data_IF_036002772157
#
_entry.id   IF_036002772157
#
_cell.length_a   1.000
_cell.length_b   1.000
_cell.length_c   1.000
_cell.angle_alpha   90.00
_cell.angle_beta   90.00
_cell.angle_gamma   90.00
#
_symmetry.space_group_name_H-M   'P 1'
#
loop_
_entity.id
_entity.type
_entity.pdbx_description
1 polymer ?
#
# COMPACT_ATOMS: atom_id res chain seq x y z
N UNK A 1 2.80 -17.18 -8.94
CA UNK A 1 2.28 -15.91 -8.00
C UNK A 1 1.27 -15.26 -9.05
N UNK A 2 0.43 -14.08 -7.98
CA UNK A 2 -0.71 -13.86 -8.70
C UNK A 2 -0.35 -11.88 -8.36
N UNK A 3 -0.28 -11.40 -9.13
CA UNK A 3 -0.47 -9.72 -9.31
C UNK A 3 -1.29 -8.98 -9.52
N UNK A 4 -2.23 -8.38 -9.01
CA UNK A 4 -3.39 -7.34 -9.21
C UNK A 4 -2.36 -5.79 -9.87
N UNK A 5 -3.06 -5.79 -10.75
CA UNK A 5 -2.84 -4.65 -11.99
C UNK A 5 -4.05 -3.72 -11.97
N UNK A 6 -3.68 -2.41 -11.03
CA UNK A 6 -5.05 -1.57 -12.11
C UNK A 6 -4.71 -0.05 -12.91
N UNK A 7 -5.16 0.00 -13.70
CA UNK A 7 -4.71 0.80 -15.29
C UNK A 7 -6.43 1.89 -15.10
N UNK A 8 -5.47 3.12 -15.25
CA UNK A 8 -6.62 4.25 -15.34
C UNK A 8 -6.57 5.00 -16.25
N UNK A 9 -7.96 5.43 -17.32
CA UNK A 9 -7.99 5.93 -18.31
C UNK A 9 -9.01 7.21 -17.78
N UNK A 10 -8.96 8.35 -18.55
CA UNK A 10 -9.51 9.45 -19.01
C UNK A 10 -10.84 9.01 -20.24
N UNK A 11 -12.57 9.20 -19.07
CA UNK A 11 -13.48 9.23 -20.17
C UNK A 11 -13.58 10.57 -20.85
N UNK A 12 -13.02 11.30 -22.01
CA UNK A 12 -13.45 12.26 -22.49
C UNK A 12 -14.59 12.40 -22.35
N UNK A 13 -15.27 13.46 -22.04
CA UNK A 13 -17.23 14.27 -22.88
C UNK A 13 -17.66 13.80 -24.09
N UNK A 14 -16.15 14.17 -25.25
CA UNK A 14 -16.44 13.89 -26.41
C UNK A 14 -17.40 12.63 -27.26
N UNK A 15 -16.67 11.53 -26.33
CA UNK A 15 -16.54 9.93 -27.04
C UNK A 15 -17.48 9.04 -25.59
N UNK A 16 -17.71 9.92 -24.88
CA UNK A 16 -18.48 9.42 -23.56
C UNK A 16 -19.63 10.12 -22.89
N UNK A 17 -20.41 11.05 -23.43
CA UNK A 17 -21.20 11.63 -22.66
C UNK A 17 -22.27 10.64 -22.01
N UNK A 18 -23.21 9.67 -22.43
CA UNK A 18 -23.97 8.91 -22.55
C UNK A 18 -23.68 8.28 -20.98
N UNK A 19 -21.92 7.37 -21.18
CA UNK A 19 -21.58 7.11 -19.96
C UNK A 19 -21.57 7.95 -18.71
N UNK A 20 -21.05 9.43 -18.77
CA UNK A 20 -21.03 10.23 -17.77
C UNK A 20 -22.34 11.00 -17.71
N UNK A 21 -23.45 11.08 -18.17
CA UNK A 21 -24.48 11.03 -18.22
C UNK A 21 -25.11 9.97 -17.04
N UNK A 22 -25.19 8.72 -17.38
CA UNK A 22 -25.48 7.55 -16.48
C UNK A 22 -24.63 7.81 -15.30
N UNK A 23 -23.23 8.26 -15.71
CA UNK A 23 -22.67 8.05 -14.00
C UNK A 23 -23.44 9.02 -13.39
N UNK A 24 -23.83 10.95 -13.62
CA UNK A 24 -24.45 11.03 -12.59
C UNK A 24 -25.58 10.91 -12.11
N UNK A 25 -26.33 10.09 -12.97
CA UNK A 25 -27.72 10.32 -12.58
C UNK A 25 -27.23 8.89 -11.29
N UNK A 26 -26.86 8.07 -11.43
CA UNK A 26 -26.21 6.59 -10.90
C UNK A 26 -25.68 6.54 -9.32
N UNK A 27 -24.67 7.32 -9.32
CA UNK A 27 -23.48 7.63 -8.75
C UNK A 27 -23.65 7.55 -6.90
N UNK A 28 -25.08 8.36 -7.14
CA UNK A 28 -25.69 9.00 -5.87
C UNK A 28 -26.53 7.73 -5.18
N UNK A 29 -27.43 6.82 -5.72
CA UNK A 29 -27.88 5.68 -5.50
C UNK A 29 -26.96 4.59 -5.37
N UNK A 30 -26.17 4.42 -5.92
CA UNK A 30 -25.19 3.02 -5.55
C UNK A 30 -24.32 3.69 -3.87
N UNK A 31 -23.96 5.03 -3.81
CA UNK A 31 -23.20 5.34 -2.77
C UNK A 31 -24.48 5.08 -1.37
N UNK A 32 -25.46 5.26 -2.02
CA UNK A 32 -26.59 5.74 -1.13
C UNK A 32 -26.75 4.00 -0.44
N UNK A 33 -26.91 2.98 -1.03
CA UNK A 33 -26.61 1.34 -1.45
C UNK A 33 -25.54 0.72 -0.63
N UNK A 34 -23.93 1.66 -0.61
CA UNK A 34 -23.02 0.93 -0.24
C UNK A 34 -23.28 1.53 1.55
N UNK A 35 -23.73 2.62 1.50
CA UNK A 35 -23.73 2.80 3.38
C UNK A 35 -24.87 2.69 3.99
N UNK A 36 -25.71 1.87 3.33
CA UNK A 36 -26.91 0.97 3.80
C UNK A 36 -26.65 -0.11 3.98
N UNK A 37 -25.40 -0.80 3.04
CA UNK A 37 -24.94 -2.05 3.29
C UNK A 37 -24.06 -2.15 4.17
N UNK A 38 -22.61 -1.25 4.11
CA UNK A 38 -21.89 -0.86 5.31
C UNK A 38 -22.44 -1.07 6.87
N UNK A 39 -23.77 -0.31 7.03
CA UNK A 39 -24.40 -0.17 8.23
C UNK A 39 -25.32 -1.41 8.77
N UNK A 40 -25.91 -2.46 7.87
CA UNK A 40 -26.20 -3.54 7.76
C UNK A 40 -24.86 -4.60 8.05
N UNK A 41 -24.14 -4.43 7.54
CA UNK A 41 -23.01 -5.56 7.70
C UNK A 41 -22.27 -5.45 9.18
N UNK A 42 -22.32 -4.33 9.34
CA UNK A 42 -21.19 -3.83 10.54
C UNK A 42 -22.07 -3.87 12.02
N UNK A 43 -23.08 -3.85 11.82
CA UNK A 43 -24.16 -3.61 12.60
C UNK A 43 -24.50 -5.25 13.46
N UNK A 44 -24.33 -6.28 12.55
CA UNK A 44 -24.79 -7.40 12.36
C UNK A 44 -23.47 -8.44 12.77
N UNK A 45 -23.79 -9.90 13.54
CA UNK A 45 -22.74 -10.33 13.75
C UNK A 45 -22.61 -11.29 12.41
N UNK A 46 -21.24 -11.09 12.08
CA UNK A 46 -20.44 -11.55 10.55
C UNK A 46 -20.77 -13.14 10.53
N UNK A 47 -20.84 -13.43 11.45
CA UNK A 47 -21.90 -15.35 11.20
C UNK A 47 -22.91 -15.26 10.69
N UNK A 48 -24.00 -14.56 11.21
CA UNK A 48 -25.49 -14.63 10.56
C UNK A 48 -25.65 -13.86 9.41
N UNK A 49 -24.47 -12.57 8.82
CA UNK A 49 -24.60 -11.69 7.67
C UNK A 49 -24.82 -12.92 6.01
N UNK A 50 -25.65 -13.57 6.28
CA UNK A 50 -25.99 -14.79 4.54
C UNK A 50 -26.06 -13.17 3.50
N UNK A 51 -24.71 -13.76 2.49
CA UNK A 51 -24.62 -12.55 1.13
C UNK A 51 -26.08 -13.09 0.80
N UNK A 52 -27.05 -13.87 0.34
CA UNK A 52 -28.29 -13.97 -0.08
C UNK A 52 -29.52 -12.77 0.38
N UNK A 53 -29.34 -13.40 1.73
CA UNK A 53 -30.32 -12.58 2.55
C UNK A 53 -29.63 -10.58 2.04
N UNK A 54 -28.79 -10.42 2.63
CA UNK A 54 -28.31 -9.00 2.00
C UNK A 54 -28.28 -8.77 0.66
N UNK A 55 -27.90 -9.36 -0.18
CA UNK A 55 -28.54 -8.96 -1.21
C UNK A 55 -29.73 -8.88 -1.95
N UNK A 56 -30.65 -9.72 -1.61
CA UNK A 56 -32.40 -9.69 -1.63
C UNK A 56 -32.66 -8.43 -1.35
N UNK A 57 -32.15 -7.92 0.37
CA UNK A 57 -32.76 -6.37 0.81
C UNK A 57 -32.11 -5.15 0.02
N UNK A 58 -31.20 -5.37 -0.46
CA UNK A 58 -30.20 -4.29 -1.38
C UNK A 58 -30.84 -4.43 -2.75
N UNK A 59 -31.44 -5.68 -3.67
CA UNK A 59 -31.85 -5.26 -4.32
C UNK A 59 -33.41 -4.66 -4.03
N UNK A 60 -34.26 -4.73 -3.03
CA UNK A 60 -35.34 -4.33 -2.92
C UNK A 60 -35.59 -2.78 -2.36
N UNK A 61 -34.78 -2.77 -1.89
CA UNK A 61 -34.91 -1.23 -1.24
C UNK A 61 -34.30 -0.27 -2.21
N UNK A 62 -33.56 -0.18 -2.98
CA UNK A 62 -32.98 0.03 -3.97
C UNK A 62 -33.34 0.12 -5.29
N UNK A 63 -33.54 -0.79 -5.57
CA UNK A 63 -34.33 -1.39 -7.23
C UNK A 63 -32.95 -0.87 -7.80
N UNK A 64 -32.51 -2.59 -8.06
CA UNK A 64 -31.23 -2.63 -8.28
C UNK A 64 -31.22 -3.92 -8.75
N UNK A 65 -30.52 -4.25 -9.99
CA UNK A 65 -30.35 -5.89 -10.08
C UNK A 65 -29.41 -6.51 -9.24
N UNK A 66 -29.97 -8.00 -9.42
CA UNK A 66 -29.10 -8.95 -8.39
C UNK A 66 -27.04 -8.90 -8.25
N UNK A 67 -26.88 -8.21 -9.55
CA UNK A 67 -25.43 -8.29 -9.99
C UNK A 67 -25.15 -7.18 -9.84
N UNK A 68 -25.95 -5.99 -9.36
CA UNK A 68 -25.75 -4.93 -8.97
C UNK A 68 -25.53 -4.47 -7.05
N UNK A 69 -26.35 -5.57 -6.77
CA UNK A 69 -26.34 -5.54 -5.80
C UNK A 69 -25.36 -6.33 -5.07
N UNK A 70 -25.00 -7.56 -5.90
CA UNK A 70 -23.73 -8.40 -5.63
C UNK A 70 -22.11 -7.33 -5.56
N UNK A 71 -22.00 -6.66 -6.78
CA UNK A 71 -20.65 -5.25 -6.61
C UNK A 71 -20.51 -4.68 -5.37
N UNK A 72 -21.83 -4.02 -4.87
CA UNK A 72 -22.31 -3.22 -3.87
C UNK A 72 -21.87 -4.21 -2.76
N UNK A 73 -22.24 -5.19 -2.44
CA UNK A 73 -21.81 -5.76 -1.39
C UNK A 73 -20.21 -6.64 -1.31
N UNK A 74 -20.04 -6.85 -2.50
CA UNK A 74 -18.32 -7.12 -2.45
C UNK A 74 -17.46 -6.19 -2.64
N UNK A 75 -17.96 -4.68 -2.50
CA UNK A 75 -17.09 -3.24 -2.40
C UNK A 75 -17.16 -3.15 -0.77
N UNK A 76 -18.18 -3.73 -0.07
CA UNK A 76 -18.09 -3.27 1.06
C UNK A 76 -17.12 -4.39 2.06
N UNK A 77 -17.27 -5.76 1.64
CA UNK A 77 -17.07 -6.58 2.52
C UNK A 77 -14.99 -6.34 2.04
N UNK A 78 -15.14 -5.78 0.64
CA UNK A 78 -13.53 -5.54 0.42
C UNK A 78 -12.57 -4.53 1.37
N UNK A 79 -13.65 -3.22 1.61
CA UNK A 79 -13.30 -2.11 2.24
C UNK A 79 -13.74 -2.33 3.75
N UNK A 80 -14.54 -3.46 4.32
CA UNK A 80 -14.29 -3.97 5.84
C UNK A 80 -13.01 -4.97 5.90
N UNK A 81 -12.50 -5.68 5.11
CA UNK A 81 -11.44 -6.64 5.18
C UNK A 81 -10.46 -5.74 5.22
N UNK A 82 -10.13 -4.63 4.40
CA UNK A 82 -9.16 -3.78 4.43
C UNK A 82 -8.92 -2.35 6.06
N UNK A 83 -9.86 -2.41 6.12
CA UNK A 83 -10.15 -1.81 7.66
C UNK A 83 -9.51 -2.74 8.81
N UNK A 84 -9.89 -3.77 8.36
CA UNK A 84 -9.59 -5.04 9.42
C UNK A 84 -8.34 -5.13 10.04
N UNK A 85 -8.00 -5.13 8.52
CA UNK A 85 -5.91 -5.39 8.46
C UNK A 85 -5.26 -4.31 9.08
N UNK A 86 -5.99 -2.98 8.65
CA UNK A 86 -5.27 -1.54 9.06
C UNK A 86 -5.71 -1.41 10.58
N UNK A 87 -6.06 -2.25 11.36
CA UNK A 87 -6.77 -2.13 12.94
C UNK A 87 -5.61 -3.05 13.44
N UNK A 88 -5.31 -4.07 13.03
CA UNK A 88 -4.46 -4.87 13.11
C UNK A 88 -3.01 -4.36 12.98
N UNK A 89 -3.06 -3.90 12.16
CA UNK A 89 -1.80 -3.16 11.70
C UNK A 89 -1.36 -1.89 13.02
N UNK A 90 -2.45 -0.80 12.91
CA UNK A 90 -2.18 -0.50 14.59
C UNK A 90 -2.25 -0.59 15.83
N UNK A 91 -3.06 -1.75 15.94
CA UNK A 91 -2.76 -2.62 17.06
C UNK A 91 -1.09 -3.06 17.18
N UNK A 92 -0.53 -3.55 16.28
CA UNK A 92 0.88 -4.03 16.92
C UNK A 92 2.06 -3.11 16.87
N UNK A 93 1.38 -1.59 16.20
CA UNK A 93 2.41 -0.52 16.15
C UNK A 93 2.10 0.05 17.60
N UNK A 94 1.20 0.18 18.57
CA UNK A 94 0.66 0.56 19.23
C UNK A 94 1.35 -0.78 20.95
N UNK A 95 1.64 -1.49 20.03
CA UNK A 95 1.84 -2.79 21.67
C UNK A 95 3.45 -2.48 21.22
N UNK A 96 4.03 -2.12 20.13
CA UNK A 96 5.26 -2.12 20.03
C UNK A 96 5.74 -0.95 20.39
N UNK A 97 4.91 0.38 20.71
CA UNK A 97 5.84 1.74 21.01
C UNK A 97 5.31 1.61 22.11
N UNK A 98 4.28 0.91 23.19
CA UNK A 98 4.01 0.45 24.67
C UNK A 98 5.15 0.16 24.99
N UNK A 99 5.62 -1.23 24.58
CA UNK A 99 7.04 -1.51 25.01
C UNK A 99 8.68 -0.73 24.58
N UNK A 100 8.39 -0.22 24.04
CA UNK A 100 9.38 0.92 23.66
C UNK A 100 9.45 2.24 25.08
N UNK A 101 8.42 2.60 25.31
CA UNK A 101 7.75 3.34 25.96
C UNK A 101 8.34 3.03 27.29
N UNK A 102 7.25 1.93 27.80
CA UNK A 102 8.10 1.11 29.37
C UNK A 102 9.51 1.14 29.46
N UNK A 103 9.90 0.74 28.22
CA UNK A 103 12.00 0.74 28.11
C UNK A 103 12.56 2.16 28.54
N UNK A 104 12.46 3.20 27.96
CA UNK A 104 12.55 4.30 27.83
C UNK A 104 12.73 4.96 29.10
N UNK A 105 11.42 4.79 29.68
CA UNK A 105 10.44 5.19 31.07
C UNK A 105 11.41 4.68 31.95
N UNK A 106 12.03 3.39 31.99
CA UNK A 106 12.65 2.49 32.99
C UNK A 106 13.99 3.34 33.30
N UNK A 107 14.84 3.21 31.43
CA UNK A 107 16.00 4.06 31.77
C UNK A 107 15.95 5.70 31.80
N UNK A 108 15.23 6.35 31.91
CA UNK A 108 14.97 7.73 32.04
C UNK A 108 14.46 7.86 33.83
N UNK A 109 14.13 7.37 34.39
CA UNK A 109 13.62 6.96 35.86
C UNK A 109 14.49 6.77 36.48
N UNK A 110 16.11 6.09 35.76
CA UNK A 110 16.85 5.54 36.74
C UNK A 110 17.92 6.90 37.07
N UNK A 111 18.40 7.71 35.38
CA UNK A 111 18.68 8.82 35.10
C UNK A 111 18.09 10.27 36.25
N UNK A 112 16.94 10.12 36.22
CA UNK A 112 16.36 11.06 37.06
C UNK A 112 16.70 10.59 38.50
N UNK A 113 16.38 9.57 38.83
CA UNK A 113 16.42 9.26 40.42
C UNK A 113 18.59 9.62 41.13
N UNK A 114 19.40 9.09 39.95
CA UNK A 114 20.80 9.75 40.02
C UNK A 114 21.14 10.92 40.27
N UNK A 115 20.22 11.48 39.37
CA UNK A 115 19.91 13.58 39.32
C UNK A 115 19.57 14.27 40.92
N UNK A 116 18.14 13.28 41.06
CA UNK A 116 17.63 13.37 42.43
C UNK A 116 18.59 13.65 43.55
N UNK A 117 19.06 12.31 43.59
CA UNK A 117 20.38 12.02 45.10
C UNK A 117 21.37 12.81 45.06
N UNK A 118 21.87 13.56 43.60
CA UNK A 118 22.93 14.57 43.79
C UNK A 118 22.44 15.49 43.65
N UNK A 119 21.30 16.33 43.56
CA UNK A 119 20.33 17.12 44.33
C UNK A 119 20.71 17.51 45.38
N UNK A 120 19.61 16.42 46.45
CA UNK A 120 19.79 16.58 47.36
C UNK A 120 20.81 16.42 48.31
N UNK A 121 22.15 16.26 47.91
CA UNK A 121 23.47 16.71 48.30
C UNK A 121 24.03 17.56 47.43
N UNK A 122 23.31 18.70 47.25
CA UNK A 122 23.94 19.90 46.07
C UNK A 122 24.86 19.29 45.78
N UNK A 123 25.26 18.40 44.78
CA UNK A 123 26.22 18.08 44.09
C UNK A 123 26.18 18.41 42.79
N UNK A 124 25.00 19.10 42.11
CA UNK A 124 24.18 19.45 41.08
C UNK A 124 25.10 21.14 40.63
N UNK A 125 25.94 21.23 39.39
CA UNK A 125 26.01 22.23 38.80
C UNK A 125 24.88 22.96 37.73
N UNK A 126 24.68 24.24 37.58
CA UNK A 126 23.70 24.83 36.96
C UNK A 126 23.29 24.06 35.53
N UNK A 127 24.35 23.80 34.83
CA UNK A 127 24.19 23.08 33.68
C UNK A 127 23.64 22.02 33.87
N UNK A 128 23.91 20.73 35.32
CA UNK A 128 23.64 19.47 35.26
C UNK A 128 22.45 19.69 35.72
N UNK A 129 21.75 21.06 36.90
CA UNK A 129 20.25 21.10 37.29
C UNK A 129 19.37 21.27 36.09
N UNK A 130 19.64 22.02 34.78
CA UNK A 130 18.83 22.52 33.72
C UNK A 130 18.74 21.40 33.26
N UNK A 131 19.57 20.06 32.94
CA UNK A 131 19.63 18.67 32.80
C UNK A 131 18.63 18.06 33.07
N UNK A 132 18.78 18.08 35.07
CA UNK A 132 17.67 17.28 35.50
C UNK A 132 16.42 17.93 35.25
N UNK A 133 15.93 19.24 35.38
CA UNK A 133 14.32 19.59 35.24
C UNK A 133 14.29 18.97 33.78
N UNK A 134 15.17 19.10 32.78
CA UNK A 134 14.28 18.47 31.38
C UNK A 134 14.08 17.28 31.11
N UNK A 135 14.74 16.25 32.12
CA UNK A 135 14.53 14.79 32.09
C UNK A 135 13.11 14.68 33.00
N UNK A 136 13.23 15.56 34.01
CA UNK A 136 12.15 15.44 34.64
C UNK A 136 10.66 15.44 34.14
N UNK A 137 10.35 16.30 33.37
CA UNK A 137 9.46 17.13 32.54
C UNK A 137 9.55 15.76 30.94
N UNK A 138 10.36 15.36 30.50
CA UNK A 138 10.62 14.56 29.33
C UNK A 138 10.16 12.87 30.23
N UNK A 139 10.36 12.98 31.63
CA UNK A 139 9.33 11.52 32.13
C UNK A 139 8.08 11.64 32.07
N UNK A 140 7.47 12.94 32.60
CA UNK A 140 6.41 12.84 32.89
C UNK A 140 5.58 13.15 31.69
N UNK A 141 5.66 13.46 30.58
CA UNK A 141 5.24 13.88 29.13
C UNK A 141 5.19 12.36 28.81
N UNK A 142 6.13 11.21 29.23
CA UNK A 142 6.44 9.77 28.21
C UNK A 142 5.30 8.95 29.44
N UNK A 143 5.59 9.32 30.54
CA UNK A 143 4.26 8.40 31.00
C UNK A 143 2.55 9.00 30.66
N UNK A 144 2.50 10.07 30.95
CA UNK A 144 1.36 10.63 29.81
C UNK A 144 1.05 9.94 28.29
N UNK A 145 1.67 9.76 27.79
CA UNK A 145 1.78 9.39 26.55
C UNK A 145 1.55 7.87 26.46
N UNK A 146 2.07 7.46 27.52
CA UNK A 146 2.09 5.75 27.92
C UNK A 146 0.79 5.41 28.06
N UNK A 147 0.27 5.79 29.23
CA UNK A 147 -1.29 6.16 29.62
C UNK A 147 -2.45 6.44 28.59
N UNK A 148 -1.97 6.91 27.60
CA UNK A 148 -3.01 7.78 26.50
C UNK A 148 -3.03 5.94 25.77
N UNK A 149 -1.69 5.82 25.08
CA UNK A 149 -1.58 4.12 24.45
C UNK A 149 -2.14 3.38 25.34
N UNK A 150 -1.88 2.99 26.61
CA UNK A 150 -2.99 2.15 26.74
C UNK A 150 -4.09 2.33 27.04
N UNK A 151 -5.05 3.46 27.57
CA UNK A 151 -5.91 3.44 27.55
C UNK A 151 -6.70 3.29 25.90
N UNK A 152 -5.71 3.26 24.57
CA UNK A 152 -6.57 3.50 23.21
C UNK A 152 -6.34 1.89 23.05
N UNK A 153 -5.89 0.90 23.76
CA UNK A 153 -5.43 -0.17 23.24
C UNK A 153 -6.74 -1.39 23.00
N UNK A 154 -7.37 -1.29 24.39
CA UNK A 154 -8.52 -2.10 24.67
C UNK A 154 -9.20 -1.86 23.72
N UNK A 155 -9.42 -0.44 23.20
CA UNK A 155 -10.85 0.13 21.95
C UNK A 155 -10.35 -0.51 20.71
N UNK A 156 -8.95 -0.29 20.43
CA UNK A 156 -8.66 -1.27 19.21
C UNK A 156 -8.97 -2.55 19.18
N UNK A 157 -8.12 -3.19 20.28
CA UNK A 157 -8.94 -5.02 20.64
C UNK A 157 -10.12 -5.04 20.36
N UNK A 158 -11.34 -4.36 20.95
CA UNK A 158 -12.08 -4.68 21.00
C UNK A 158 -13.10 -4.63 19.20
N UNK A 159 -12.66 -3.55 18.95
CA UNK A 159 -13.40 -2.95 17.55
C UNK A 159 -12.39 -4.11 16.35
N UNK A 160 -11.35 -5.02 16.47
CA UNK A 160 -11.18 -6.20 15.87
C UNK A 160 -11.64 -7.00 16.33
N UNK A 161 -12.21 -7.70 17.51
CA UNK A 161 -12.63 -8.60 18.21
C UNK A 161 -14.31 -8.46 17.84
N UNK A 162 -14.43 -7.34 17.14
CA UNK A 162 -16.49 -7.38 17.26
C UNK A 162 -16.43 -7.50 15.97
N UNK A 163 -15.19 -6.82 15.08
CA UNK A 163 -15.24 -6.50 13.43
C UNK A 163 -16.31 -5.69 13.45
N UNK A 164 -16.66 -4.79 14.43
CA UNK A 164 -17.66 -3.35 14.10
C UNK A 164 -16.34 -2.16 14.17
N UNK A 165 -16.71 -1.42 12.97
CA UNK A 165 -15.50 -0.75 12.41
C UNK A 165 -16.33 0.64 12.00
N UNK A 166 -15.80 1.83 12.12
CA UNK A 166 -15.91 2.71 11.55
C UNK A 166 -15.02 3.28 10.03
N UNK A 167 -16.12 3.60 9.31
CA UNK A 167 -15.82 4.12 8.11
C UNK A 167 -16.35 5.58 7.60
N UNK A 168 -15.24 6.23 7.43
CA UNK A 168 -15.78 7.96 6.91
C UNK A 168 -16.03 7.90 5.24
N UNK A 169 -17.22 7.66 4.99
CA UNK A 169 -17.37 7.60 3.23
C UNK A 169 -17.29 9.51 2.97
N UNK A 170 -16.28 9.65 1.65
CA UNK A 170 -16.05 10.56 1.90
C UNK A 170 -14.84 11.19 2.11
N UNK A 171 -14.49 12.21 2.64
CA UNK A 171 -13.17 12.61 2.88
C UNK A 171 -13.08 13.39 4.00
N UNK A 172 -12.12 12.70 5.02
CA UNK A 172 -11.77 12.32 6.89
C UNK A 172 -11.67 13.82 6.99
N UNK A 173 -10.68 14.60 5.90
CA UNK A 173 -9.85 16.01 5.88
C UNK A 173 -11.11 16.80 5.83
N UNK A 174 -12.32 16.71 5.11
CA UNK A 174 -13.57 17.42 5.24
C UNK A 174 -14.07 17.34 6.24
N UNK A 175 -14.35 16.37 6.52
CA UNK A 175 -15.37 15.90 8.01
C UNK A 175 -14.69 16.98 9.29
N UNK A 176 -13.61 16.51 8.99
CA UNK A 176 -12.41 17.37 10.17
C UNK A 176 -12.74 18.56 10.48
N UNK A 177 -12.71 19.05 9.18
CA UNK A 177 -12.70 20.69 8.70
C UNK A 177 -14.44 21.01 9.02
N UNK A 178 -15.26 20.29 9.07
CA UNK A 178 -16.67 20.98 8.81
C UNK A 178 -16.94 22.34 10.29
N UNK A 179 -16.19 21.95 11.49
CA UNK A 179 -16.56 22.99 12.38
C UNK A 179 -15.76 24.10 12.15
N UNK A 180 -14.77 24.80 11.25
CA UNK A 180 -14.05 25.46 10.79
C UNK A 180 -14.33 26.54 9.81
N UNK A 181 -15.38 25.77 8.97
CA UNK A 181 -15.43 26.15 7.77
C UNK A 181 -16.84 27.23 7.78
N UNK A 182 -16.75 28.44 7.45
CA UNK A 182 -17.62 29.49 7.66
C UNK A 182 -18.91 29.66 6.71
N UNK A 183 -18.85 28.95 5.59
CA UNK A 183 -19.76 28.29 4.46
C UNK A 183 -19.82 26.87 4.57
N UNK A 184 -21.12 26.55 5.21
CA UNK A 184 -21.16 25.76 5.27
C UNK A 184 -22.12 24.54 4.26
N UNK A 185 -22.51 25.62 3.25
CA UNK A 185 -23.51 25.28 1.87
C UNK A 185 -22.14 24.58 1.16
N UNK A 186 -21.07 25.43 0.91
CA UNK A 186 -20.10 25.29 0.44
C UNK A 186 -19.52 23.69 0.67
N UNK A 187 -18.89 23.52 1.80
CA UNK A 187 -18.47 22.52 2.76
C UNK A 187 -19.10 21.40 2.27
N UNK A 188 -20.55 21.37 2.59
CA UNK A 188 -21.81 20.14 2.49
C UNK A 188 -21.53 19.58 0.58
N UNK A 189 -21.95 20.14 -0.08
CA UNK A 189 -21.34 20.46 -1.42
C UNK A 189 -20.17 19.43 -1.70
N UNK A 190 -19.16 20.05 -1.65
CA UNK A 190 -17.83 19.70 -1.70
C UNK A 190 -17.65 17.87 -1.17
N UNK A 191 -18.24 18.11 0.59
CA UNK A 191 -18.61 16.56 1.18
C UNK A 191 -19.50 15.65 0.44
N UNK A 192 -20.11 15.99 -0.05
CA UNK A 192 -21.27 14.87 -0.95
C UNK A 192 -20.97 14.90 -2.05
N UNK A 193 -20.19 15.60 -2.86
CA UNK A 193 -18.97 15.37 -4.13
C UNK A 193 -17.70 14.40 -4.17
N UNK A 194 -17.47 14.56 -2.61
CA UNK A 194 -16.14 13.60 -2.47
C UNK A 194 -16.79 12.02 -1.90
N UNK A 195 -17.93 12.17 -1.23
CA UNK A 195 -17.99 10.89 -1.05
C UNK A 195 -19.43 9.98 -2.29
N UNK A 196 -19.89 10.73 -2.87
CA UNK A 196 -20.55 10.07 -3.68
C UNK A 196 -20.17 10.19 -5.31
N UNK A 197 -18.81 9.95 -5.36
CA UNK A 197 -18.13 10.54 -6.81
C UNK A 197 -17.58 9.05 -7.32
N UNK A 198 -18.20 8.22 -6.79
CA UNK A 198 -17.39 6.42 -7.64
C UNK A 198 -18.75 5.10 -7.57
N UNK A 199 -18.64 4.83 -8.73
CA UNK A 199 -19.17 2.99 -9.00
C UNK A 199 -18.19 2.39 -9.34
N UNK A 200 -18.88 1.31 -8.88
CA UNK A 200 -17.78 -0.27 -8.82
C UNK A 200 -18.54 -1.32 -9.44
N UNK A 201 -17.89 -2.09 -10.07
CA UNK A 201 -17.99 -2.80 -11.49
C UNK A 201 -17.38 -3.69 -11.21
N UNK A 202 -17.62 -4.97 -10.06
CA UNK A 202 -16.80 -6.49 -9.80
C UNK A 202 -17.03 -7.84 -11.14
N UNK A 203 -15.90 -8.27 -11.52
CA UNK A 203 -15.70 -8.62 -12.41
C UNK A 203 -15.76 -10.29 -11.97
N UNK A 204 -16.22 -11.14 -12.36
CA UNK A 204 -16.63 -12.39 -12.15
C UNK A 204 -15.94 -13.78 -13.12
N UNK A 205 -15.27 -15.04 -12.45
CA UNK A 205 -14.54 -15.91 -13.73
C UNK A 205 -15.88 -16.49 -14.46
N UNK A 206 -17.08 -16.68 -14.08
CA UNK A 206 -18.12 -17.19 -15.11
C UNK A 206 -18.99 -16.42 -15.93
N UNK A 207 -18.66 -15.14 -15.81
CA UNK A 207 -18.89 -13.83 -16.72
C UNK A 207 -18.23 -13.92 -18.46
N UNK A 208 -19.49 -13.33 -19.04
CA UNK A 208 -18.88 -13.23 -20.53
C UNK A 208 -18.30 -11.84 -20.62
N UNK A 209 -16.81 -11.60 -21.21
CA UNK A 209 -16.05 -10.83 -21.22
C UNK A 209 -15.54 -10.49 -20.03
N UNK A 210 -15.44 -11.30 -18.93
CA UNK A 210 -15.11 -11.01 -17.64
C UNK A 210 -15.64 -10.45 -16.85
N UNK A 211 -16.52 -9.54 -16.99
CA UNK A 211 -18.00 -8.62 -16.45
C UNK A 211 -18.99 -8.52 -17.48
N UNK A 212 -20.02 -8.90 -16.91
CA UNK A 212 -21.81 -8.68 -17.23
C UNK A 212 -22.15 -7.28 -17.18
N UNK A 213 -21.68 -6.63 -16.40
CA UNK A 213 -22.41 -4.83 -16.23
C UNK A 213 -21.20 -4.19 -17.17
N UNK A 214 -19.88 -4.59 -17.19
CA UNK A 214 -19.38 -3.43 -17.84
C UNK A 214 -18.22 -3.97 -18.65
N UNK A 215 -18.25 -3.73 -20.23
CA UNK A 215 -17.43 -4.64 -21.11
C UNK A 215 -16.36 -3.42 -21.56
N UNK A 216 -15.28 -3.89 -22.14
CA UNK A 216 -14.33 -3.63 -22.93
C UNK A 216 -14.12 -4.38 -24.19
N UNK A 217 -14.17 -3.97 -25.48
CA UNK A 217 -14.07 -4.93 -26.22
C UNK A 217 -13.30 -3.85 -27.04
N UNK A 218 -11.96 -4.77 -27.73
CA UNK A 218 -10.69 -4.00 -27.87
C UNK A 218 -11.04 -4.20 -29.67
N UNK A 219 -10.89 -2.82 -30.49
CA UNK A 219 -11.08 -2.10 -31.38
C UNK A 219 -10.09 -2.34 -31.97
N UNK A 220 -9.27 -3.11 -33.28
CA UNK A 220 -8.20 -3.31 -33.69
C UNK A 220 -7.75 -2.01 -34.54
N UNK A 221 -8.94 -1.57 -34.65
CA UNK A 221 -8.57 -0.40 -36.44
C UNK A 221 -7.57 1.17 -35.43
N UNK A 222 -8.32 1.05 -34.13
CA UNK A 222 -8.23 2.92 -33.33
C UNK A 222 -7.40 2.32 -32.52
N UNK A 223 -7.23 1.02 -32.19
CA UNK A 223 -6.24 0.55 -30.97
C UNK A 223 -6.88 1.04 -29.99
N UNK A 224 -7.77 0.91 -29.81
CA UNK A 224 -8.86 1.64 -28.21
C UNK A 224 -9.96 0.36 -28.23
N UNK A 225 -10.50 0.90 -26.87
CA UNK A 225 -11.57 0.11 -26.34
C UNK A 225 -12.83 0.87 -26.61
N UNK A 226 -14.06 -0.01 -26.73
CA UNK A 226 -15.23 0.11 -26.92
C UNK A 226 -15.74 -0.39 -25.60
N UNK A 227 -16.61 0.45 -24.72
CA UNK A 227 -16.82 0.33 -23.47
C UNK A 227 -18.52 -0.01 -23.54
N UNK A 228 -18.97 -0.76 -23.32
CA UNK A 228 -20.13 -1.28 -23.47
C UNK A 228 -20.77 -1.55 -21.38
N UNK A 229 -21.54 0.05 -21.36
CA UNK A 229 -21.94 -0.25 -20.06
C UNK A 229 -23.30 -0.75 -19.65
N UNK A 230 -23.30 -1.52 -18.73
CA UNK A 230 -25.27 -2.16 -18.48
C UNK A 230 -25.99 -1.31 -17.29
N UNK A 231 -27.55 -0.24 -17.85
CA UNK A 231 -27.73 0.37 -17.16
C UNK A 231 -28.56 -0.15 -15.78
N UNK A 232 -28.48 -0.11 -14.66
CA UNK A 232 -29.23 -0.76 -13.31
C UNK A 232 -30.47 -0.82 -13.53
N UNK A 233 -31.22 0.17 -13.84
CA UNK A 233 -32.89 0.34 -14.04
C UNK A 233 -33.30 0.09 -14.94
N UNK A 234 -32.73 -0.57 -16.13
CA UNK A 234 -33.22 -0.91 -17.47
C UNK A 234 -33.61 -2.23 -17.54
N UNK A 235 -34.12 -2.74 -16.34
CA UNK A 235 -35.13 -4.35 -15.86
C UNK A 235 -36.36 -4.76 -17.00
N UNK A 236 -36.67 -3.27 -17.22
CA UNK A 236 -38.26 -3.39 -17.99
C UNK A 236 -37.88 -2.58 -19.60
N UNK A 237 -36.55 -2.39 -19.77
CA UNK A 237 -36.69 -1.47 -21.23
C UNK A 237 -36.26 -2.50 -22.44
N UNK A 238 -36.54 -1.81 -23.55
CA UNK A 238 -36.18 -3.08 -24.58
C UNK A 238 -34.89 -2.95 -24.74
N UNK A 239 -34.14 -4.09 -25.86
CA UNK A 239 -32.88 -3.91 -25.47
C UNK A 239 -31.95 -3.05 -26.02
N UNK A 240 -32.21 -2.18 -26.81
CA UNK A 240 -31.37 -0.87 -27.24
C UNK A 240 -31.31 0.03 -25.93
N UNK A 241 -32.10 0.18 -25.14
CA UNK A 241 -32.13 1.25 -24.15
C UNK A 241 -31.39 0.35 -22.19
N UNK A 242 -31.26 -0.88 -22.42
CA UNK A 242 -30.18 -1.37 -21.29
C UNK A 242 -29.13 -1.08 -21.64
N UNK A 243 -28.07 -0.56 -22.16
CA UNK A 243 -26.42 -0.22 -22.32
C UNK A 243 -26.40 1.09 -22.54
N UNK A 244 -25.19 1.90 -22.35
CA UNK A 244 -24.83 2.86 -22.97
C UNK A 244 -23.26 2.21 -23.26
N UNK A 245 -22.78 3.24 -24.05
CA UNK A 245 -21.79 3.14 -25.22
C UNK A 245 -20.30 4.23 -24.96
N UNK A 246 -19.61 3.77 -25.01
CA UNK A 246 -18.47 5.11 -24.73
C UNK A 246 -16.99 4.53 -25.58
N UNK A 247 -16.33 5.09 -25.36
CA UNK A 247 -14.72 4.89 -25.77
C UNK A 247 -13.61 5.29 -24.92
N UNK A 248 -12.61 4.16 -24.74
CA UNK A 248 -11.05 4.53 -24.06
C UNK A 248 -10.17 3.89 -24.48
N UNK A 249 -8.88 4.89 -24.16
CA UNK A 249 -7.74 4.57 -24.91
C UNK A 249 -6.76 4.34 -23.10
N UNK A 250 -6.08 2.92 -22.60
CA UNK A 250 -5.24 2.97 -22.01
C UNK A 250 -3.98 3.04 -22.44
N UNK A 251 -2.69 4.46 -21.64
CA UNK A 251 -2.01 4.79 -22.44
C UNK A 251 -0.85 3.56 -21.79
N UNK A 252 -1.20 3.08 -20.46
CA UNK A 252 -0.75 1.55 -19.86
C UNK A 252 -1.60 0.71 -19.81
N UNK A 253 -0.97 -0.83 -19.59
CA UNK A 253 -1.66 -1.67 -19.67
C UNK A 253 -2.52 -2.00 -20.84
N UNK A 254 -2.63 -1.60 -21.97
CA UNK A 254 -3.56 -2.02 -23.00
C UNK A 254 -3.19 -3.26 -23.19
N UNK A 255 -1.91 -3.76 -23.23
CA UNK A 255 -1.62 -4.80 -23.62
C UNK A 255 -2.08 -6.33 -22.69
N UNK A 256 -2.01 -5.96 -21.43
CA UNK A 256 -2.27 -6.66 -20.24
C UNK A 256 -3.83 -6.80 -20.06
N UNK A 257 -4.53 -5.90 -20.41
CA UNK A 257 -6.37 -5.80 -20.59
C UNK A 257 -6.43 -6.70 -21.91
N UNK A 258 -5.91 -6.61 -23.00
CA UNK A 258 -6.23 -7.82 -24.20
C UNK A 258 -6.01 -9.17 -23.91
N UNK A 259 -4.79 -9.05 -23.09
CA UNK A 259 -4.48 -10.53 -22.74
C UNK A 259 -5.88 -11.14 -21.96
N UNK A 260 -6.04 -10.26 -20.78
CA UNK A 260 -6.70 -10.79 -19.62
C UNK A 260 -8.03 -11.03 -20.42
N UNK A 261 -8.45 -10.00 -21.40
CA UNK A 261 -9.72 -10.09 -22.19
C UNK A 261 -10.13 -11.37 -22.72
N UNK A 262 -8.96 -11.68 -23.57
CA UNK A 262 -9.02 -13.34 -24.55
C UNK A 262 -8.97 -14.03 -23.38
N UNK A 263 -8.42 -14.39 -22.34
CA UNK A 263 -8.84 -15.52 -21.58
C UNK A 263 -10.19 -15.69 -20.82
N UNK A 264 -10.92 -16.79 -21.48
CA UNK A 264 -12.11 -16.76 -20.79
C UNK A 264 -12.85 -16.64 -19.57
N UNK A 265 -11.82 -16.99 -18.58
CA UNK A 265 -11.78 -16.94 -16.77
C UNK A 265 -10.91 -16.02 -16.06
N UNK A 266 -10.68 -14.96 -16.77
CA UNK A 266 -9.82 -13.67 -15.79
C UNK A 266 -10.73 -12.99 -15.72
N UNK A 267 -11.26 -12.42 -13.97
CA UNK A 267 -12.34 -11.44 -14.11
C UNK A 267 -11.47 -10.17 -14.36
N UNK A 268 -12.36 -9.28 -14.84
CA UNK A 268 -11.83 -7.79 -14.65
C UNK A 268 -13.13 -6.68 -13.88
N UNK A 269 -12.36 -6.06 -12.58
CA UNK A 269 -13.11 -5.14 -12.33
C UNK A 269 -12.81 -4.02 -12.61
N UNK A 270 -14.28 -3.06 -12.99
CA UNK A 270 -14.05 -1.49 -13.23
C UNK A 270 -14.53 -0.93 -12.30
N UNK A 271 -13.96 0.76 -11.92
CA UNK A 271 -14.58 1.59 -11.49
C UNK A 271 -14.58 2.76 -12.38
N UNK A 272 -15.44 3.31 -12.05
CA UNK A 272 -16.09 4.94 -12.49
C UNK A 272 -16.03 5.84 -11.76
N UNK A 273 -15.40 6.96 -11.83
CA UNK A 273 -14.95 7.77 -10.69
C UNK A 273 -14.94 9.24 -11.33
N UNK A 274 -15.17 10.27 -10.37
CA UNK A 274 -14.85 11.48 -10.90
C UNK A 274 -13.72 12.28 -10.04
N UNK A 275 -12.66 13.21 -10.39
CA UNK A 275 -11.60 14.02 -9.97
C UNK A 275 -11.27 15.51 -10.77
N UNK A 276 -11.49 15.95 -9.80
CA UNK A 276 -11.02 17.19 -10.24
C UNK A 276 -11.73 17.50 -11.98
N UNK A 277 -12.95 17.64 -11.30
CA UNK A 277 -14.28 17.45 -12.59
C UNK A 277 -13.86 16.86 -13.90
N UNK A 278 -12.82 15.68 -13.92
CA UNK A 278 -12.49 14.85 -14.72
C UNK A 278 -13.51 13.35 -14.42
N UNK A 279 -13.79 12.82 -15.15
CA UNK A 279 -14.22 11.60 -15.38
C UNK A 279 -13.27 10.26 -15.56
N UNK A 280 -13.25 9.05 -15.10
CA UNK A 280 -11.96 8.38 -15.03
C UNK A 280 -12.16 6.76 -15.21
N UNK A 281 -12.49 5.75 -15.34
CA UNK A 281 -12.34 4.55 -16.01
C UNK A 281 -11.20 3.75 -15.34
N UNK A 282 -11.01 2.78 -14.01
CA UNK A 282 -9.90 1.92 -13.58
C UNK A 282 -10.51 0.59 -14.05
N UNK A 283 -9.52 -0.26 -14.63
CA UNK A 283 -9.59 -1.44 -15.23
C UNK A 283 -8.38 -2.12 -13.71
N UNK A 284 -9.28 -3.26 -13.06
CA UNK A 284 -8.60 -3.83 -12.26
C UNK A 284 -8.48 -5.46 -12.81
N UNK A 285 -7.25 -5.76 -13.18
CA UNK A 285 -6.83 -7.40 -13.38
C UNK A 285 -6.07 -8.11 -12.70
N UNK A 286 -6.26 -9.26 -12.77
CA UNK A 286 -5.19 -10.02 -12.37
C UNK A 286 -4.59 -10.81 -12.90
N UNK A 287 -3.18 -10.68 -12.84
CA UNK A 287 -2.43 -11.72 -13.55
C UNK A 287 -2.08 -13.04 -12.77
N UNK A 288 -2.32 -13.93 -13.22
CA UNK A 288 -1.48 -15.16 -12.77
C UNK A 288 0.19 -15.68 -13.40
N UNK A 289 0.65 -15.71 -13.11
CA UNK A 289 2.33 -16.19 -13.50
C UNK A 289 2.85 -17.22 -12.52
N UNK A 290 3.40 -18.45 -13.33
CA UNK A 290 4.10 -19.55 -12.53
C UNK A 290 5.40 -19.37 -11.79
N UNK A 291 5.66 -19.79 -10.96
CA UNK A 291 6.71 -19.42 -9.99
C UNK A 291 7.83 -19.28 -10.53
N UNK A 292 8.31 -18.69 -10.78
CA UNK A 292 10.28 -18.41 -11.45
C UNK A 292 11.07 -19.23 -10.77
N UNK A 293 11.66 -20.18 -10.88
CA UNK A 293 12.99 -20.54 -10.31
C UNK A 293 13.86 -19.50 -9.90
N UNK A 294 14.99 -20.03 -9.56
CA UNK A 294 15.93 -19.32 -8.62
C UNK A 294 17.18 -20.00 -9.69
N UNK A 295 17.76 -18.24 -10.26
CA UNK A 295 19.02 -18.85 -11.58
C UNK A 295 20.35 -19.45 -10.51
N UNK A 296 21.30 -19.56 -11.27
CA UNK A 296 22.21 -19.70 -10.53
C UNK A 296 23.46 -18.68 -10.44
N UNK A 297 23.07 -17.56 -10.70
CA UNK A 297 23.43 -16.34 -10.25
C UNK A 297 22.78 -15.42 -10.01
N UNK A 298 22.80 -14.66 -8.79
CA UNK A 298 22.12 -13.60 -7.82
C UNK A 298 22.78 -12.31 -8.62
N UNK A 299 21.77 -11.32 -8.44
CA UNK A 299 22.48 -9.67 -8.00
C UNK A 299 22.05 -9.10 -6.61
N UNK A 300 22.87 -9.40 -5.81
CA UNK A 300 22.36 -8.64 -4.24
C UNK A 300 22.46 -6.97 -4.56
N UNK A 301 21.63 -6.84 -3.75
CA UNK A 301 21.22 -5.48 -3.32
C UNK A 301 21.29 -4.84 -2.40
N UNK A 302 22.51 -3.33 -1.84
CA UNK A 302 22.29 -2.82 -0.62
C UNK A 302 21.50 -1.73 -0.61
N UNK A 303 20.44 -1.24 -0.51
CA UNK A 303 19.53 -0.08 -0.79
C UNK A 303 20.18 1.03 0.18
N UNK A 304 20.45 2.21 -0.32
CA UNK A 304 21.11 3.43 0.38
C UNK A 304 20.54 4.60 -0.02
N UNK A 305 20.06 5.99 0.82
CA UNK A 305 20.27 6.80 0.92
C UNK A 305 20.28 7.74 -1.12
N UNK A 306 19.94 7.44 -2.08
CA UNK A 306 20.61 8.23 -2.95
C UNK A 306 21.15 7.25 -4.02
N UNK A 307 21.66 6.32 -3.60
CA UNK A 307 22.25 5.31 -4.94
C UNK A 307 21.78 3.63 -4.08
N UNK A 308 21.91 2.82 -4.91
CA UNK A 308 22.03 1.39 -4.93
C UNK A 308 23.24 0.81 -5.29
N UNK A 309 23.90 -0.19 -4.04
CA UNK A 309 24.72 -0.68 -4.62
C UNK A 309 24.15 -2.07 -4.38
N UNK A 310 24.82 -2.70 -5.98
CA UNK A 310 24.53 -3.87 -6.30
C UNK A 310 25.96 -4.89 -6.70
N UNK A 311 26.09 -6.27 -6.30
CA UNK A 311 26.72 -7.21 -6.81
C UNK A 311 25.94 -8.38 -7.44
N UNK A 312 26.93 -8.86 -8.45
CA UNK A 312 26.59 -9.90 -9.45
C UNK A 312 27.40 -11.11 -8.94
N UNK A 313 26.28 -12.02 -8.61
CA UNK A 313 27.57 -13.48 -7.81
C UNK A 313 27.15 -14.79 -8.39
N UNK A 314 28.50 -15.30 -8.84
CA UNK A 314 28.18 -16.50 -9.76
C UNK A 314 27.89 -17.56 -8.87
N UNK A 315 27.52 -18.67 -9.39
CA UNK A 315 26.68 -19.90 -8.56
C UNK A 315 27.81 -20.70 -7.45
N UNK A 316 29.36 -20.24 -7.55
CA UNK A 316 30.59 -20.99 -6.72
C UNK A 316 30.72 -19.68 -6.15
N UNK A 317 29.90 -18.99 -5.44
CA UNK A 317 29.64 -17.99 -4.42
C UNK A 317 30.60 -16.54 -4.80
N UNK A 318 31.64 -16.81 -5.81
CA UNK A 318 32.75 -15.64 -6.41
C UNK A 318 31.70 -14.51 -7.01
N UNK A 319 32.31 -13.45 -6.79
CA UNK A 319 31.69 -11.76 -7.02
C UNK A 319 32.45 -11.89 -8.61
N UNK A 320 31.55 -11.77 -9.45
CA UNK A 320 31.48 -11.08 -10.69
C UNK A 320 31.47 -9.66 -11.21
N UNK A 321 30.57 -8.97 -11.28
CA UNK A 321 30.99 -7.54 -10.99
C UNK A 321 30.21 -6.74 -9.80
N UNK A 322 30.68 -5.53 -9.93
CA UNK A 322 30.22 -4.57 -8.58
C UNK A 322 29.33 -3.38 -9.72
N UNK A 323 28.37 -2.32 -9.13
CA UNK A 323 28.07 -1.69 -9.85
C UNK A 323 27.53 -0.60 -8.59
N UNK A 324 26.89 0.61 -8.73
CA UNK A 324 26.07 1.60 -7.65
C UNK A 324 25.43 2.54 -8.89
N UNK A 325 24.20 2.62 -8.63
CA UNK A 325 23.04 3.19 -9.64
C UNK A 325 22.69 4.42 -8.67
N UNK A 326 22.51 5.93 -9.06
CA UNK A 326 22.41 6.97 -8.63
C UNK A 326 20.75 7.26 -8.51
N UNK A 327 20.07 7.55 -7.20
CA UNK A 327 18.66 8.16 -7.81
C UNK A 327 18.70 9.41 -7.10
N UNK A 328 17.70 10.30 -7.42
CA UNK A 328 17.29 11.25 -6.56
C UNK A 328 16.65 10.56 -5.35
N UNK A 329 17.02 11.45 -3.63
CA UNK A 329 16.60 11.07 -2.72
C UNK A 329 15.81 12.55 -2.56
N UNK A 330 14.42 13.06 -2.88
CA UNK A 330 13.68 14.06 -2.45
C UNK A 330 12.32 14.13 -1.91
N UNK A 331 12.01 14.29 -1.10
CA UNK A 331 10.65 14.51 -0.74
C UNK A 331 9.52 14.52 -2.01
N UNK A 332 8.61 13.45 -1.76
CA UNK A 332 7.21 13.62 -2.30
C UNK A 332 7.50 12.65 -3.70
N UNK A 333 6.63 12.92 -4.89
CA UNK A 333 5.75 11.90 -5.91
C UNK A 333 7.62 11.41 -6.71
N UNK A 334 8.21 12.31 -7.12
CA UNK A 334 9.68 12.53 -8.00
C UNK A 334 10.33 11.21 -7.39
N UNK A 335 10.51 11.38 -5.97
CA UNK A 335 11.70 9.83 -5.47
C UNK A 335 10.35 8.05 -5.89
N UNK A 336 9.10 8.83 -5.57
CA UNK A 336 8.54 7.59 -6.04
C UNK A 336 8.86 6.61 -7.36
N UNK A 337 8.79 7.89 -8.19
CA UNK A 337 8.88 7.29 -9.51
C UNK A 337 10.03 7.17 -9.99
N UNK A 338 11.41 8.15 -9.30
CA UNK A 338 12.83 7.30 -9.77
C UNK A 338 13.23 5.92 -8.59
N UNK A 339 12.33 5.46 -7.84
CA UNK A 339 12.21 3.92 -7.16
C UNK A 339 11.42 3.12 -8.34
N UNK A 340 10.79 3.75 -8.76
CA UNK A 340 10.21 2.46 -9.80
C UNK A 340 11.12 2.11 -11.04
N UNK A 341 11.54 3.37 -11.79
CA UNK A 341 12.65 3.70 -12.99
C UNK A 341 13.61 2.13 -12.78
N UNK A 342 14.40 2.62 -11.08
CA UNK A 342 15.47 2.16 -10.32
C UNK A 342 14.77 0.20 -10.67
N UNK A 343 13.70 0.36 -9.88
CA UNK A 343 13.20 -1.09 -10.18
C UNK A 343 13.17 -2.09 -10.89
N UNK A 344 12.82 -1.36 -12.31
CA UNK A 344 12.52 -1.90 -13.84
C UNK A 344 13.76 -1.92 -14.04
N UNK A 345 15.18 -0.92 -14.01
CA UNK A 345 16.25 -1.09 -14.48
C UNK A 345 16.88 -2.66 -13.80
N UNK A 346 16.61 -2.58 -12.73
CA UNK A 346 17.34 -3.32 -11.79
C UNK A 346 16.41 -5.21 -12.35
N UNK A 347 15.57 -5.09 -12.62
CA UNK A 347 14.66 -6.33 -13.08
C UNK A 347 15.30 -6.68 -14.29
N UNK A 348 15.92 -5.72 -15.47
CA UNK A 348 16.24 -5.75 -17.05
C UNK A 348 17.32 -6.40 -16.93
N UNK A 349 18.18 -5.99 -15.94
CA UNK A 349 19.89 -6.31 -15.58
C UNK A 349 19.77 -7.66 -15.19
N UNK A 350 18.81 -8.09 -14.49
CA UNK A 350 18.78 -9.59 -14.19
C UNK A 350 17.96 -10.42 -15.66
N UNK A 351 17.75 -10.07 -15.96
CA UNK A 351 16.64 -10.78 -17.23
C UNK A 351 18.06 -11.19 -18.11
N UNK A 352 19.32 -9.97 -18.45
CA UNK A 352 19.91 -9.44 -19.63
C UNK A 352 21.40 -10.70 -18.94
N UNK A 353 21.14 -11.04 -17.65
CA UNK A 353 22.36 -11.52 -17.30
C UNK A 353 22.32 -13.35 -16.93
N UNK A 354 20.93 -13.53 -16.38
CA UNK A 354 20.42 -14.88 -16.08
C UNK A 354 20.18 -15.18 -14.77
N UNK A 355 20.19 -13.84 -13.88
CA UNK A 355 20.45 -13.92 -12.52
C UNK A 355 18.78 -13.49 -11.94
N UNK A 356 18.84 -14.36 -10.73
CA UNK A 356 17.75 -13.84 -10.01
C UNK A 356 18.08 -12.66 -8.80
N UNK A 357 17.31 -11.84 -8.37
CA UNK A 357 17.32 -10.73 -7.47
C UNK A 357 17.35 -10.98 -5.88
N UNK A 358 18.15 -10.14 -5.11
CA UNK A 358 18.07 -10.34 -3.54
C UNK A 358 18.11 -9.17 -3.13
N UNK A 359 17.28 -8.85 -2.16
CA UNK A 359 17.13 -7.85 -0.86
C UNK A 359 17.56 -8.45 0.17
N UNK A 360 17.32 -7.14 1.06
CA UNK A 360 17.12 -7.80 2.47
C UNK A 360 15.96 -7.68 2.79
N UNK A 361 15.00 -8.95 3.89
CA UNK A 361 13.94 -8.30 4.58
C UNK A 361 13.55 -7.56 5.99
N UNK A 362 13.99 -6.59 5.27
CA UNK A 362 13.76 -5.32 6.28
C UNK A 362 12.36 -5.45 7.09
N UNK A 363 12.23 -5.97 8.42
CA UNK A 363 11.11 -5.87 8.48
C UNK A 363 10.82 -4.03 9.70
N UNK A 364 10.38 -2.74 9.21
CA UNK A 364 9.91 -1.51 9.39
C UNK A 364 9.33 -1.22 10.34
N UNK A 365 8.91 -1.66 11.02
CA UNK A 365 7.71 -2.00 12.02
C UNK A 365 7.88 -1.27 13.42
N UNK A 366 9.51 -1.98 13.98
CA UNK A 366 9.95 -1.78 14.80
C UNK A 366 11.12 -0.20 15.10
N UNK A 367 11.37 0.02 13.45
CA UNK A 367 12.04 1.08 13.57
C UNK A 367 11.10 2.36 13.25
N UNK A 368 9.93 2.43 13.12
CA UNK A 368 8.83 3.52 12.62
C UNK A 368 8.33 4.13 14.43
N UNK A 369 8.45 3.17 15.22
CA UNK A 369 8.40 3.53 16.49
C UNK A 369 9.41 4.54 16.96
N UNK A 370 10.70 3.86 16.89
CA UNK A 370 11.77 4.60 17.00
C UNK A 370 12.13 6.04 16.52
N UNK A 371 11.54 6.34 15.25
CA UNK A 371 11.78 7.42 14.47
C UNK A 371 10.90 8.34 13.99
N UNK A 372 9.95 8.31 15.17
CA UNK A 372 8.95 9.47 15.56
C UNK A 372 9.05 9.79 17.03
N UNK A 373 9.95 9.60 17.76
CA UNK A 373 10.43 9.87 19.38
C UNK A 373 11.73 11.28 18.89
N UNK A 374 11.73 12.02 17.76
CA UNK A 374 12.66 12.84 18.00
C UNK A 374 12.81 13.75 16.84
N UNK A 375 12.33 14.85 16.69
CA UNK A 375 12.03 15.79 15.77
C UNK A 375 13.11 16.53 15.09
N UNK A 376 14.79 16.17 15.58
CA UNK A 376 15.76 16.82 14.52
C UNK A 376 16.57 15.95 13.64
N UNK A 377 16.93 16.38 12.49
CA UNK A 377 17.27 15.94 10.99
C UNK A 377 17.63 14.24 11.19
N UNK A 378 18.49 13.83 11.77
CA UNK A 378 19.09 12.37 11.27
C UNK A 378 17.70 11.48 11.91
N UNK A 379 16.98 11.29 12.62
CA UNK A 379 15.90 10.60 12.68
C UNK A 379 14.65 10.72 11.67
N UNK A 380 14.50 12.07 11.40
CA UNK A 380 13.34 12.31 10.08
C UNK A 380 14.40 11.83 8.62
N UNK A 381 15.30 11.99 8.79
CA UNK A 381 16.00 11.01 7.25
C UNK A 381 16.08 9.59 7.66
N UNK A 382 15.94 8.95 8.80
CA UNK A 382 16.17 7.35 8.53
C UNK A 382 14.77 7.21 8.71
N UNK A 383 13.83 7.99 9.07
CA UNK A 383 12.12 7.43 8.76
C UNK A 383 11.81 7.74 7.07
N UNK A 384 12.24 8.76 6.29
CA UNK A 384 12.17 8.45 4.99
C UNK A 384 12.88 7.50 4.37
N UNK A 385 13.95 7.27 4.71
CA UNK A 385 14.52 6.08 4.24
C UNK A 385 14.12 4.80 4.66
N UNK A 386 13.20 4.28 5.80
CA UNK A 386 12.52 3.35 5.93
C UNK A 386 11.44 3.16 4.90
N UNK A 387 10.35 4.24 4.45
CA UNK A 387 9.52 4.69 4.00
C UNK A 387 9.65 4.21 2.11
N UNK A 388 10.96 4.85 1.69
CA UNK A 388 11.75 4.81 0.71
C UNK A 388 11.91 3.94 0.71
N UNK A 389 12.80 2.52 0.91
CA UNK A 389 12.72 0.84 0.90
C UNK A 389 11.36 0.28 0.98
N UNK A 390 10.40 0.33 1.63
CA UNK A 390 9.51 -0.28 2.00
C UNK A 390 8.46 0.11 0.52
N UNK A 391 8.73 1.09 -0.07
CA UNK A 391 8.11 1.23 -1.41
C UNK A 391 9.01 0.74 -2.70
N UNK A 392 10.66 0.64 -2.27
CA UNK A 392 11.37 0.44 -2.88
C UNK A 392 11.15 -1.07 -2.95
N UNK A 393 10.98 -2.28 -1.88
CA UNK A 393 10.34 -3.34 -1.83
C UNK A 393 9.56 -4.02 -2.79
N UNK A 394 8.51 -3.08 -2.63
CA UNK A 394 7.25 -3.35 -3.38
C UNK A 394 7.56 -2.83 -5.00
N UNK A 395 8.62 -2.13 -5.17
CA UNK A 395 8.45 -2.18 -6.81
C UNK A 395 9.20 -3.01 -7.22
N UNK A 396 10.10 -3.75 -6.43
CA UNK A 396 11.41 -4.73 -7.08
C UNK A 396 10.17 -5.95 -7.19
N UNK A 397 9.26 -6.11 -6.31
CA UNK A 397 8.51 -7.22 -6.27
C UNK A 397 7.57 -7.27 -7.80
N UNK A 398 6.91 -5.96 -7.70
CA UNK A 398 6.44 -5.76 -9.03
C UNK A 398 7.31 -5.78 -10.27
N UNK A 399 8.41 -5.29 -10.21
CA UNK A 399 9.61 -5.35 -11.01
C UNK A 399 9.79 -6.75 -11.71
N UNK A 400 10.04 -7.68 -10.60
CA UNK A 400 10.58 -9.02 -10.97
C UNK A 400 9.41 -9.65 -11.23
N UNK A 401 8.20 -9.33 -10.79
CA UNK A 401 6.77 -10.35 -11.77
C UNK A 401 6.75 -10.15 -12.73
N UNK A 402 6.86 -8.60 -13.12
CA UNK A 402 6.95 -7.99 -15.01
C UNK A 402 7.94 -8.68 -15.84
N UNK A 403 8.90 -8.89 -15.02
CA UNK A 403 10.12 -9.09 -16.45
C UNK A 403 10.91 -11.12 -15.99
N UNK A 404 9.79 -11.66 -14.86
CA UNK A 404 9.34 -13.00 -14.74
C UNK A 404 11.29 -13.29 -14.47
N UNK A 405 11.63 -12.68 -12.91
CA UNK A 405 12.80 -12.47 -12.35
C UNK A 405 12.38 -13.06 -10.88
N UNK A 406 13.13 -14.04 -10.54
CA UNK A 406 13.12 -15.03 -9.37
C UNK A 406 13.69 -13.82 -8.08
N UNK A 407 13.04 -13.49 -6.91
CA UNK A 407 13.27 -12.45 -6.28
C UNK A 407 13.47 -13.05 -4.92
N UNK A 408 14.79 -13.24 -3.96
CA UNK A 408 15.20 -13.69 -2.78
C UNK A 408 14.91 -12.31 -1.70
N UNK A 409 14.52 -12.99 -0.43
CA UNK A 409 14.58 -12.25 0.40
C UNK A 409 14.93 -12.69 1.38
N UNK A 410 16.14 -12.20 1.78
CA UNK A 410 17.33 -12.67 2.64
C UNK A 410 17.77 -11.93 4.02
N UNK A 411 17.80 -12.76 5.12
CA UNK A 411 18.12 -12.00 6.73
C UNK A 411 18.86 -10.91 6.45
N UNK A 412 18.65 -9.82 6.75
CA UNK A 412 19.63 -8.48 7.03
C UNK A 412 20.96 -8.44 7.93
N UNK A 413 20.80 -9.78 8.89
CA UNK A 413 21.69 -9.86 10.40
C UNK A 413 22.99 -9.46 9.84
N UNK A 414 23.45 -8.46 10.47
CA UNK A 414 25.22 -8.39 10.04
C UNK A 414 25.62 -8.13 8.61
N UNK A 415 25.06 -7.96 7.37
CA UNK A 415 25.17 -7.99 6.21
C UNK A 415 26.59 -6.90 5.97
N UNK A 416 26.17 -5.79 6.02
CA UNK A 416 27.27 -4.56 6.00
C UNK A 416 28.48 -5.27 7.12
N UNK A 417 28.02 -5.98 8.65
CA UNK A 417 29.50 -5.67 9.10
C UNK A 417 30.28 -7.40 8.71
N UNK A 418 29.81 -8.38 7.93
CA UNK A 418 30.60 -8.97 7.43
C UNK A 418 31.12 -8.75 6.32
N UNK A 419 30.17 -7.86 5.18
CA UNK A 419 30.62 -7.69 3.99
C UNK A 419 32.26 -6.45 4.33
N UNK A 420 32.03 -5.68 5.40
CA UNK A 420 33.27 -5.07 5.85
C UNK A 420 34.44 -5.78 5.63
N UNK A 421 34.43 -7.12 6.99
CA UNK A 421 34.78 -7.40 7.41
C UNK A 421 36.28 -8.59 6.84
N UNK A 422 34.94 -9.48 6.10
CA UNK A 422 35.55 -10.42 5.37
C UNK A 422 36.06 -10.02 3.83
N UNK A 423 35.20 -8.95 3.29
CA UNK A 423 35.24 -8.90 1.91
C UNK A 423 35.86 -7.43 1.61
N UNK A 424 35.84 -6.56 2.52
CA UNK A 424 35.89 -4.92 1.89
C UNK A 424 37.99 -4.86 1.34
N UNK A 425 38.26 -5.48 2.35
CA UNK A 425 39.88 -5.45 2.16
C UNK A 425 40.42 -6.49 0.85
N UNK A 426 39.99 -7.67 1.30
CA UNK A 426 40.56 -8.54 0.34
C UNK A 426 39.87 -9.02 -1.35
N UNK A 427 38.96 -8.00 -1.54
CA UNK A 427 37.94 -8.07 -2.87
C UNK A 427 37.80 -6.00 -3.58
N UNK A 428 38.76 -5.37 -2.86
CA UNK A 428 38.99 -3.82 -2.99
C UNK A 428 37.12 -2.70 -2.55
N UNK A 429 36.55 -3.61 -1.98
CA UNK A 429 35.12 -2.95 -2.01
C UNK A 429 34.82 -2.01 -1.26
N UNK A 430 33.70 -1.02 -0.86
CA UNK A 430 33.59 -0.06 0.01
C UNK A 430 32.46 -1.10 0.55
N UNK A 431 31.95 -0.49 1.94
CA UNK A 431 31.02 -0.92 2.71
C UNK A 431 29.50 -1.18 2.43
N UNK A 432 29.37 -0.66 1.07
CA UNK A 432 28.17 -1.09 0.48
C UNK A 432 28.34 -1.98 -0.48
N UNK A 433 29.36 -1.64 -1.00
CA UNK A 433 29.31 -3.34 -2.20
C UNK A 433 29.47 -4.51 -1.51
N UNK A 434 30.34 -4.49 -0.33
CA UNK A 434 30.51 -5.75 0.21
C UNK A 434 29.24 -6.12 0.77
N UNK A 435 27.77 -5.31 1.08
CA UNK A 435 26.95 -5.39 1.65
C UNK A 435 25.93 -6.56 0.96
N UNK A 436 25.90 -5.74 -0.49
CA UNK A 436 25.27 -6.58 -1.59
C UNK A 436 26.37 -7.58 -1.93
N UNK A 437 27.42 -7.86 -1.63
CA UNK A 437 27.97 -8.70 -2.53
C UNK A 437 27.48 -9.93 -0.98
N UNK A 438 27.56 -9.61 0.12
CA UNK A 438 26.53 -10.79 1.24
C UNK A 438 25.48 -11.14 1.12
N UNK A 439 24.81 -10.10 0.45
CA UNK A 439 22.90 -10.59 0.19
C UNK A 439 23.27 -11.30 -1.45
N UNK A 440 23.82 -10.60 -2.05
CA UNK A 440 23.77 -12.00 -3.16
C UNK A 440 24.28 -13.36 -2.59
N UNK A 441 25.58 -13.58 -1.96
CA UNK A 441 25.69 -14.50 -1.71
C UNK A 441 24.63 -15.58 -0.62
N UNK A 442 24.29 -14.62 0.14
CA UNK A 442 22.86 -15.24 1.09
C UNK A 442 21.56 -15.91 0.19
N UNK A 443 21.48 -15.45 -1.14
CA UNK A 443 20.72 -15.72 -2.03
C UNK A 443 20.77 -17.07 -2.47
N UNK A 444 21.94 -17.57 -2.90
CA UNK A 444 22.81 -18.46 -3.61
C UNK A 444 23.07 -19.54 -2.24
N UNK A 445 22.42 -19.60 -1.19
CA UNK A 445 22.69 -19.93 0.24
C UNK A 445 24.14 -20.35 0.66
N UNK A 446 24.86 -19.67 0.50
CA UNK A 446 26.14 -19.22 0.91
C UNK A 446 25.87 -18.70 2.24
N UNK A 447 26.66 -19.66 3.33
CA UNK A 447 26.47 -19.06 4.95
C UNK A 447 27.87 -18.15 5.27
N UNK A 448 28.00 -17.10 5.43
CA UNK A 448 29.15 -16.10 5.96
C UNK A 448 28.54 -15.83 7.54
N UNK A 449 29.42 -16.83 8.28
CA UNK A 449 29.49 -15.92 9.59
C UNK A 449 30.27 -14.94 10.12
N UNK A 450 29.67 -14.39 11.34
CA UNK A 450 30.40 -13.04 11.79
C UNK A 450 31.93 -13.63 12.02
N UNK A 451 32.66 -12.98 11.99
CA UNK A 451 34.35 -13.12 12.61
C UNK A 451 34.05 -12.41 14.02
N UNK A 452 34.96 -13.63 14.12
CA UNK A 452 34.64 -13.67 15.67
C UNK A 452 35.46 -12.32 16.26
#
# INVERSE_FOLDING_TARGET
>A
MNQVYCYETELKPSHNSDIIEYFEQYKRKFNEAVRFTWQYYNNQDPLIAQKSKLNTLVQNKFNISTRGANSIISYVFGEHRSLLELKKTELRNFQSEISELKKDIAELSIKVNNFSRKAANNQLNDKQLKKYRNAKIKLVAMKKRLDRRNNALPKIEKQIETKKLSLCFGSKALFAHQRLERDHLSWYIKFIEARDNSIYYIGRREETACNSQCQLIYDRKHNSFKIQLRKEYACQANDRDKYVYGECYFRYGNKEIQETLSLKNSPISYRIFKRDDRYFLQATITVDKADVQQENKAIGIDFNKGFVALSEVKEDGNLITIDKIYYRFKQGNKTTNDLRVLADILAKRCASTNSSLSIEDLNFSKKKTKAMKHKKDKKYNEMLHSLAYSNFSEFIKRACFKHNIHLSLVSPAYTSIIGKEKYSENKKLNVHTAASYVIGRRALNFVDNRPV
#
